data_IF_975231933909
#
_entry.id   IF_975231933909
#
_cell.length_a   1.000
_cell.length_b   1.000
_cell.length_c   1.000
_cell.angle_alpha   90.00
_cell.angle_beta   90.00
_cell.angle_gamma   90.00
#
_symmetry.space_group_name_H-M   'P 1'
#
loop_
_entity.id
_entity.type
_entity.pdbx_description
1 polymer ?
#
# COMPACT_ATOMS: atom_id res chain seq x y z
N UNK A 1 20.61 3.30 -16.94
CA UNK A 1 19.11 3.06 -16.53
C UNK A 1 18.45 4.20 -17.12
N UNK A 2 17.57 4.66 -17.43
CA UNK A 2 16.79 5.63 -17.37
C UNK A 2 16.05 5.89 -16.22
N UNK A 3 15.61 7.28 -15.62
CA UNK A 3 15.14 7.32 -15.04
C UNK A 3 14.20 6.48 -14.37
N UNK A 4 13.73 6.03 -13.09
CA UNK A 4 12.74 5.35 -12.34
C UNK A 4 11.62 6.39 -12.76
N UNK A 5 10.19 5.95 -13.39
CA UNK A 5 9.60 6.79 -13.47
C UNK A 5 8.68 6.32 -11.95
N UNK A 6 8.15 5.39 -11.49
CA UNK A 6 7.68 4.84 -10.48
C UNK A 6 8.63 4.02 -9.55
N UNK A 7 8.64 4.91 -8.20
CA UNK A 7 9.47 4.17 -7.42
C UNK A 7 8.37 4.24 -5.40
N UNK A 8 8.45 3.51 -4.97
CA UNK A 8 7.71 2.75 -3.79
C UNK A 8 8.56 2.34 -2.81
N UNK A 9 8.99 2.87 -1.62
CA UNK A 9 10.04 2.08 -0.47
C UNK A 9 9.20 2.70 0.77
N UNK A 10 9.58 1.81 1.21
CA UNK A 10 9.32 2.19 3.06
C UNK A 10 10.78 2.63 3.78
N UNK A 11 10.07 3.83 4.28
CA UNK A 11 11.04 4.66 4.43
C UNK A 11 11.89 4.42 5.95
N UNK A 12 10.39 4.25 7.07
CA UNK A 12 10.03 3.90 8.28
C UNK A 12 9.16 2.73 8.56
N UNK A 13 9.14 1.82 9.37
CA UNK A 13 8.21 1.06 9.52
C UNK A 13 8.41 0.14 11.20
N UNK A 14 7.14 0.16 11.81
CA UNK A 14 7.13 0.12 12.91
C UNK A 14 6.02 -0.15 13.63
N UNK A 15 5.33 -0.81 14.74
CA UNK A 15 4.48 -0.98 15.62
C UNK A 15 3.45 -0.01 15.66
N UNK A 16 2.23 0.52 16.09
CA UNK A 16 1.86 1.54 16.68
C UNK A 16 1.93 1.46 18.08
N UNK A 17 1.64 0.58 18.53
CA UNK A 17 1.59 0.16 20.15
C UNK A 17 2.69 -1.04 20.88
N UNK A 18 1.85 -2.03 20.09
CA UNK A 18 2.54 -3.51 20.92
C UNK A 18 2.26 -4.41 19.56
N UNK A 19 3.92 -5.31 19.82
CA UNK A 19 4.27 -5.94 18.62
C UNK A 19 3.27 -7.63 18.43
N UNK A 20 2.80 -7.39 19.84
CA UNK A 20 2.09 -8.75 19.93
C UNK A 20 0.61 -8.37 19.80
N UNK A 21 -0.30 -7.31 19.50
CA UNK A 21 -1.04 -7.12 19.46
C UNK A 21 -1.49 -6.36 18.53
N UNK A 22 -0.57 -5.53 17.97
CA UNK A 22 -0.46 -4.67 16.74
C UNK A 22 -0.94 -5.79 15.37
N UNK A 23 -1.78 -5.97 14.55
CA UNK A 23 -2.19 -6.83 13.79
C UNK A 23 -1.58 -6.09 12.10
N UNK A 24 -1.38 -4.95 12.36
CA UNK A 24 -0.84 -3.95 11.00
C UNK A 24 0.37 -3.52 11.18
N UNK A 25 1.46 -2.91 10.46
CA UNK A 25 2.35 -2.57 10.87
C UNK A 25 2.64 -0.94 9.40
N UNK A 26 3.00 0.04 10.51
CA UNK A 26 3.15 1.11 9.81
C UNK A 26 4.05 2.14 9.73
N UNK A 27 4.11 3.37 9.14
CA UNK A 27 5.30 3.96 8.75
C UNK A 27 5.36 5.10 7.71
N UNK A 28 6.42 5.01 7.57
CA UNK A 28 6.48 6.57 6.16
C UNK A 28 7.05 5.85 4.64
N UNK A 29 6.42 6.06 4.38
CA UNK A 29 6.81 5.94 2.42
C UNK A 29 7.02 6.64 2.00
N UNK A 30 8.08 6.10 0.83
CA UNK A 30 8.68 7.47 -0.14
C UNK A 30 7.89 7.02 -1.53
N UNK A 31 6.62 7.74 -1.94
CA UNK A 31 6.35 7.47 -3.50
C UNK A 31 6.07 8.47 -3.75
N UNK A 32 7.00 8.38 -5.01
CA UNK A 32 7.27 9.10 -6.51
C UNK A 32 7.09 8.91 -7.46
N UNK A 33 6.43 9.89 -8.36
CA UNK A 33 5.63 9.07 -10.07
C UNK A 33 6.36 10.44 -10.69
N UNK A 34 7.38 9.71 -11.42
CA UNK A 34 8.24 10.82 -12.10
C UNK A 34 8.37 12.13 -12.20
N UNK A 35 9.01 12.34 -10.60
CA UNK A 35 9.47 13.50 -10.28
C UNK A 35 8.44 14.10 -9.15
N UNK A 36 7.70 13.41 -9.23
CA UNK A 36 6.27 14.49 -8.32
C UNK A 36 5.94 13.40 -7.50
N UNK A 37 6.29 14.25 -5.99
CA UNK A 37 7.03 13.58 -4.81
C UNK A 37 5.39 13.37 -3.95
N UNK A 38 4.88 11.89 -4.02
CA UNK A 38 2.96 12.24 -3.24
C UNK A 38 3.23 11.92 -1.83
N UNK A 39 4.10 11.28 -1.16
CA UNK A 39 4.26 11.03 0.61
C UNK A 39 5.95 10.89 0.51
N UNK A 40 6.24 11.08 1.34
CA UNK A 40 7.77 10.89 2.24
C UNK A 40 8.05 11.44 3.69
N UNK A 41 8.93 10.60 4.46
CA UNK A 41 9.32 11.19 5.49
C UNK A 41 9.36 12.51 5.99
N UNK A 42 8.98 12.88 6.82
CA UNK A 42 8.82 14.20 7.38
C UNK A 42 7.76 15.10 7.15
N UNK A 43 6.54 14.39 6.43
CA UNK A 43 5.39 14.96 6.09
C UNK A 43 4.44 14.80 7.19
N UNK A 44 4.69 14.89 8.22
CA UNK A 44 3.84 14.23 9.72
C UNK A 44 2.29 13.66 9.01
N UNK A 45 2.70 12.09 7.97
CA UNK A 45 2.01 11.41 7.66
C UNK A 45 2.66 9.69 8.06
N UNK A 46 1.88 9.07 8.41
CA UNK A 46 1.78 7.66 9.08
C UNK A 46 1.10 7.15 8.25
N UNK A 47 1.47 5.83 7.56
CA UNK A 47 0.16 4.80 6.75
C UNK A 47 0.67 3.14 6.88
N UNK A 48 -0.46 2.69 6.64
CA UNK A 48 -0.32 1.13 7.00
C UNK A 48 0.36 0.39 6.32
N UNK A 49 1.11 0.09 6.61
CA UNK A 49 2.29 -0.41 5.28
C UNK A 49 2.06 -1.77 5.11
N UNK A 50 1.59 -2.16 5.65
CA UNK A 50 1.08 -3.79 5.59
C UNK A 50 0.37 -4.00 4.38
N UNK A 51 -0.90 -3.48 4.54
CA UNK A 51 -2.29 -3.58 4.52
C UNK A 51 -2.11 -2.70 2.88
N UNK A 52 -1.47 -1.76 2.98
CA UNK A 52 -0.90 -1.08 1.54
C UNK A 52 -0.46 -2.10 0.55
N UNK A 53 0.89 -2.80 1.22
CA UNK A 53 1.04 -4.32 0.45
C UNK A 53 0.47 -5.00 -0.56
N UNK A 54 -0.68 -5.21 0.82
CA UNK A 54 -1.33 -6.25 0.03
C UNK A 54 -2.41 -5.69 -0.54
N UNK A 55 -3.08 -4.21 -0.52
CA UNK A 55 -3.50 -3.73 -1.69
C UNK A 55 -3.07 -3.64 -2.79
N UNK A 56 -1.47 -2.91 -3.13
CA UNK A 56 -0.45 -2.99 -4.28
C UNK A 56 -0.56 -4.23 -4.54
N UNK A 57 -0.51 -5.35 -4.14
CA UNK A 57 -0.09 -7.04 -4.47
C UNK A 57 -1.22 -7.58 -5.45
N UNK A 58 -2.50 -6.93 -4.83
CA UNK A 58 -3.92 -7.23 -5.84
C UNK A 58 -3.97 -6.50 -6.82
N UNK A 59 -3.43 -5.32 -7.06
CA UNK A 59 -2.82 -4.98 -8.60
C UNK A 59 -2.17 -5.08 -9.69
N UNK A 60 -1.27 -6.42 -9.44
CA UNK A 60 -0.81 -7.02 -9.85
C UNK A 60 -1.32 -7.57 -11.49
N UNK A 61 -2.41 -8.35 -10.81
CA UNK A 61 -3.45 -8.79 -12.11
C UNK A 61 -4.82 -7.87 -12.65
N UNK A 62 -5.06 -7.21 -11.25
CA UNK A 62 -6.30 -6.69 -11.62
C UNK A 62 -6.33 -5.03 -11.84
N UNK A 63 -6.99 -4.42 -12.65
CA UNK A 63 -6.82 -3.21 -12.37
C UNK A 63 -7.70 -2.67 -11.35
N UNK A 64 -7.60 -1.01 -11.47
CA UNK A 64 -8.15 -0.50 -10.13
C UNK A 64 -8.18 1.13 -10.50
N UNK A 65 -9.57 1.37 -10.25
CA UNK A 65 -10.07 2.75 -10.70
C UNK A 65 -9.90 3.56 -9.10
N UNK A 66 -9.46 4.74 -9.49
CA UNK A 66 -9.63 5.88 -8.52
C UNK A 66 -11.11 6.37 -8.81
N UNK A 67 -11.76 5.59 -6.88
CA UNK A 67 -12.81 6.18 -6.88
C UNK A 67 -12.95 6.17 -5.04
N UNK A 68 -12.43 7.14 -4.62
CA UNK A 68 -12.15 7.93 -3.41
C UNK A 68 -13.29 7.59 -2.19
N UNK A 69 -14.39 7.42 -2.76
CA UNK A 69 -16.08 7.55 -2.34
C UNK A 69 -16.68 5.84 -1.92
N UNK A 70 -16.22 5.76 -2.85
CA UNK A 70 -16.65 3.80 -3.22
C UNK A 70 -15.47 2.82 -2.74
N UNK A 71 -14.50 3.10 -3.31
CA UNK A 71 -12.99 2.04 -3.19
C UNK A 71 -11.97 2.74 -2.19
N UNK A 72 -11.96 1.12 -1.65
CA UNK A 72 -10.08 1.55 -1.00
C UNK A 72 -9.59 1.86 -1.39
N UNK A 73 -8.26 2.78 -0.67
CA UNK A 73 -7.07 3.07 -1.27
C UNK A 73 -5.87 1.99 -1.42
N UNK A 74 -5.03 2.38 -1.98
CA UNK A 74 -3.85 1.51 -2.42
C UNK A 74 -2.89 1.94 -1.49
N UNK A 75 -2.77 2.97 -0.71
CA UNK A 75 -1.92 3.15 0.37
C UNK A 75 -2.40 3.73 1.40
N UNK A 76 -3.05 2.81 2.26
CA UNK A 76 -3.91 3.01 3.39
C UNK A 76 -3.54 3.64 4.30
N UNK A 77 -4.28 4.87 5.54
CA UNK A 77 -3.76 5.24 7.10
C UNK A 77 -3.57 3.92 7.53
N UNK A 78 -4.39 2.84 8.06
CA UNK A 78 -4.06 1.58 8.86
C UNK A 78 -4.41 2.78 10.13
N UNK A 79 -4.73 1.65 11.26
CA UNK A 79 -5.01 2.31 12.54
C UNK A 79 -4.90 1.20 13.51
N UNK A 80 -3.86 -0.26 13.38
CA UNK A 80 -4.05 -1.26 14.50
C UNK A 80 -5.10 -2.30 14.01
N UNK A 81 -5.86 -2.01 13.12
CA UNK A 81 -6.83 -3.19 12.77
C UNK A 81 -6.77 -3.66 11.83
N UNK A 82 -6.66 -4.59 11.49
CA UNK A 82 -6.59 -5.12 9.80
C UNK A 82 -7.77 -5.27 9.01
N UNK A 83 -7.12 -4.71 7.96
CA UNK A 83 -8.34 -4.33 6.61
C UNK A 83 -9.46 -3.17 7.19
N UNK A 84 -8.97 -2.27 7.39
CA UNK A 84 -10.16 -0.99 7.89
C UNK A 84 -11.07 -0.71 6.60
N UNK A 85 -12.22 -1.38 6.53
CA UNK A 85 -12.90 -0.76 5.15
C UNK A 85 -13.53 -0.03 5.51
N UNK A 86 -13.55 1.15 4.98
CA UNK A 86 -14.37 2.73 5.17
C UNK A 86 -13.39 4.12 5.55
N UNK A 87 -12.20 3.72 5.74
CA UNK A 87 -11.07 4.65 6.04
C UNK A 87 -10.84 5.72 5.09
N UNK A 88 -11.47 6.80 4.95
CA UNK A 88 -10.94 7.94 3.54
C UNK A 88 -9.99 8.01 3.77
N UNK A 89 -9.59 8.21 4.65
CA UNK A 89 -7.43 8.64 4.64
C UNK A 89 -6.96 7.76 3.70
N UNK A 90 -6.65 7.82 2.89
CA UNK A 90 -5.51 7.15 2.02
C UNK A 90 -5.00 7.51 0.64
N UNK A 91 -4.17 7.42 0.07
CA UNK A 91 -3.82 7.57 -1.20
C UNK A 91 -4.05 6.53 -2.30
N UNK A 92 -5.06 7.33 -3.76
CA UNK A 92 -5.68 6.50 -4.88
C UNK A 92 -4.91 6.88 -5.78
N UNK A 93 -4.61 5.78 -6.98
CA UNK A 93 -4.76 5.99 -8.14
C UNK A 93 -5.12 4.95 -9.31
N UNK A 94 -5.75 5.31 -10.34
CA UNK A 94 -5.99 4.31 -11.72
C UNK A 94 -5.06 3.13 -12.22
N UNK A 95 -4.84 2.28 -11.88
CA UNK A 95 -3.71 1.14 -12.37
C UNK A 95 -4.78 0.65 -13.58
N UNK A 96 -4.16 0.65 -15.10
CA UNK A 96 -4.73 0.13 -15.99
C UNK A 96 -3.80 -0.71 -16.25
N UNK A 97 -3.89 -2.27 -17.15
CA UNK A 97 -2.99 -3.05 -17.57
C UNK A 97 -3.39 -3.39 -19.23
N UNK A 98 -2.55 -2.55 -19.90
CA UNK A 98 -2.25 -2.68 -21.79
C UNK A 98 -1.45 -3.14 -21.92
N UNK A 99 -1.19 -4.78 -22.58
CA UNK A 99 -0.57 -5.49 -23.25
C UNK A 99 0.75 -5.71 -21.78
N UNK A 100 1.76 -4.81 -22.83
CA UNK A 100 2.97 -4.99 -21.71
C UNK A 100 3.57 -3.99 -20.83
N UNK A 101 2.50 -3.03 -20.54
CA UNK A 101 2.49 -1.50 -20.35
C UNK A 101 1.67 -1.35 -18.83
N UNK A 102 1.89 -0.66 -17.92
CA UNK A 102 0.96 -0.59 -16.55
C UNK A 102 0.33 1.26 -16.66
N UNK A 103 -0.72 1.54 -17.12
CA UNK A 103 -0.62 3.16 -16.94
C UNK A 103 -1.51 3.52 -15.30
N UNK A 104 -0.17 4.24 -15.11
CA UNK A 104 -1.35 4.86 -13.93
C UNK A 104 -1.29 6.59 -13.57
N UNK A 105 -2.56 6.77 -13.59
CA UNK A 105 -3.12 8.29 -13.70
C UNK A 105 -4.37 8.18 -12.39
N UNK A 106 -4.98 9.69 -12.53
CA UNK A 106 -6.09 9.81 -11.46
C UNK A 106 -5.84 9.90 -10.27
N UNK A 107 -4.62 10.52 -9.65
CA UNK A 107 -3.48 10.47 -8.38
C UNK A 107 -4.36 11.22 -7.31
N UNK A 108 -4.35 10.64 -6.60
CA UNK A 108 -5.80 11.48 -5.21
C UNK A 108 -4.92 11.22 -3.84
N UNK A 109 -4.91 12.34 -2.99
CA UNK A 109 -4.31 11.72 -1.41
C UNK A 109 -5.25 12.48 -0.67
N UNK A 110 -5.59 11.48 0.21
CA UNK A 110 -6.53 12.18 1.55
C UNK A 110 -5.68 12.06 2.66
N UNK A 111 -5.35 12.89 3.36
CA UNK A 111 -4.29 12.73 4.45
C UNK A 111 -4.97 13.02 5.82
N UNK A 112 -6.77 13.45 6.04
CA UNK A 112 -7.05 13.19 7.11
C UNK A 112 -8.81 13.47 6.84
N UNK A 113 -9.71 13.48 7.18
CA UNK A 113 -11.62 13.51 7.17
C UNK A 113 -11.70 14.74 7.47
N UNK A 114 -11.28 16.04 8.03
CA UNK A 114 -11.75 17.48 7.82
C UNK A 114 -10.84 18.27 6.55
N UNK A 115 -10.06 17.61 5.87
CA UNK A 115 -9.17 18.43 4.95
C UNK A 115 -9.62 17.80 3.46
N UNK A 116 -9.15 18.72 2.65
CA UNK A 116 -9.96 18.16 0.86
C UNK A 116 -8.79 17.45 0.38
N UNK A 117 -9.40 16.57 -0.12
CA UNK A 117 -8.88 15.54 -1.35
C UNK A 117 -7.46 16.35 -1.68
N UNK A 118 -6.11 16.02 -1.90
CA UNK A 118 -5.24 16.66 -3.01
C UNK A 118 -4.91 15.90 -3.95
N UNK A 119 -5.42 16.73 -4.99
CA UNK A 119 -5.47 15.90 -6.61
C UNK A 119 -4.27 16.39 -7.37
N UNK A 120 -3.58 15.77 -7.89
CA UNK A 120 -2.15 15.69 -8.84
C UNK A 120 -2.78 15.70 -10.22
N UNK A 121 -3.38 16.84 -10.59
CA UNK A 121 -4.21 16.79 -12.03
C UNK A 121 -2.64 16.74 -13.17
N UNK A 122 -3.00 15.85 -14.32
CA UNK A 122 -2.02 15.53 -15.16
C UNK A 122 -1.05 14.99 -14.57
N UNK A 123 -1.06 14.40 -13.67
CA UNK A 123 -0.04 13.38 -13.71
C UNK A 123 -0.37 11.83 -13.60
N UNK A 124 0.50 11.56 -14.81
CA UNK A 124 0.46 10.52 -16.05
C UNK A 124 1.59 9.65 -16.55
N UNK A 125 1.78 8.40 -15.85
CA UNK A 125 2.47 7.82 -16.18
C UNK A 125 2.47 6.51 -16.92
N UNK A 126 3.55 5.84 -17.80
CA UNK A 126 3.18 4.36 -18.26
C UNK A 126 4.19 3.89 -17.95
N UNK A 127 4.65 2.84 -17.70
CA UNK A 127 5.59 1.93 -17.41
C UNK A 127 5.68 0.75 -17.72
N UNK A 128 7.15 -0.05 -17.80
CA UNK A 128 6.64 -1.56 -18.43
C UNK A 128 6.38 -2.34 -17.28
N UNK A 129 5.33 -3.60 -17.61
CA UNK A 129 4.93 -4.30 -16.13
C UNK A 129 5.44 -5.45 -15.68
N UNK A 130 6.41 -5.14 -15.96
CA UNK A 130 8.24 -5.72 -15.10
C UNK A 130 8.26 -4.78 -14.12
N UNK A 131 8.53 -3.59 -14.23
CA UNK A 131 9.24 -2.20 -13.41
C UNK A 131 7.91 -2.49 -12.59
N UNK A 132 6.86 -2.35 -12.99
CA UNK A 132 5.36 -1.94 -11.75
C UNK A 132 5.74 -3.28 -11.15
N UNK A 133 5.73 -4.65 -11.26
CA UNK A 133 5.99 -5.57 -10.75
C UNK A 133 7.02 -5.63 -9.46
N UNK A 134 8.28 -5.31 -10.02
CA UNK A 134 9.22 -5.02 -9.10
C UNK A 134 9.28 -4.58 -8.40
N UNK A 135 8.73 -3.14 -8.46
CA UNK A 135 8.95 -2.11 -7.16
C UNK A 135 7.52 -2.67 -6.30
N UNK A 136 6.20 -3.11 -7.05
CA UNK A 136 5.41 -3.98 -5.63
C UNK A 136 5.77 -5.21 -5.02
N UNK A 137 6.19 -6.20 -5.56
CA UNK A 137 6.63 -7.32 -4.96
C UNK A 137 8.45 -6.62 -4.01
N UNK A 138 8.66 -5.92 -4.24
CA UNK A 138 10.15 -5.03 -3.52
C UNK A 138 9.21 -4.61 -2.68
N UNK A 139 8.66 -3.79 -2.51
CA UNK A 139 7.59 -2.95 -1.20
C UNK A 139 7.09 -4.00 -0.22
N UNK A 140 6.61 -4.94 -1.03
CA UNK A 140 6.06 -6.11 -0.42
C UNK A 140 6.40 -6.71 1.03
N UNK A 141 8.21 -7.44 0.06
CA UNK A 141 9.01 -7.48 0.80
C UNK A 141 9.64 -7.65 2.25
N UNK A 142 9.65 -6.07 1.71
CA UNK A 142 10.05 -5.30 2.58
C UNK A 142 9.08 -5.19 3.84
N UNK A 143 7.86 -5.16 3.38
CA UNK A 143 7.47 -4.90 4.29
C UNK A 143 6.95 -6.06 5.79
N UNK A 144 6.84 -7.30 4.85
CA UNK A 144 6.57 -8.76 5.68
C UNK A 144 7.61 -8.97 6.24
N UNK A 145 8.90 -8.14 6.08
CA UNK A 145 10.49 -8.73 7.09
C UNK A 145 10.12 -7.91 8.21
N UNK A 146 9.07 -6.89 8.79
CA UNK A 146 8.82 -7.01 10.29
C UNK A 146 8.46 -7.52 10.98
N UNK A 147 7.13 -8.51 10.18
CA UNK A 147 6.58 -9.65 10.65
C UNK A 147 7.31 -11.44 10.88
N UNK A 148 8.27 -11.19 10.01
CA UNK A 148 8.65 -12.12 9.95
C UNK A 148 10.24 -12.11 11.24
N UNK A 149 10.31 -11.50 11.49
CA UNK A 149 11.25 -11.18 12.63
C UNK A 149 10.47 -11.03 14.35
N UNK A 150 9.19 -10.62 14.46
CA UNK A 150 8.52 -10.33 15.05
C UNK A 150 8.01 -11.13 16.30
N UNK A 151 7.90 -11.54 17.11
CA UNK A 151 6.91 -12.76 17.94
C UNK A 151 5.48 -12.68 17.34
N UNK A 152 4.88 -13.96 17.79
CA UNK A 152 3.64 -14.34 17.35
C UNK A 152 2.46 -13.59 17.64
N UNK A 153 1.39 -13.34 17.23
CA UNK A 153 0.60 -12.34 17.82
C UNK A 153 -0.35 -13.12 18.54
N UNK A 154 -0.63 -12.08 19.50
CA UNK A 154 -1.82 -12.47 20.22
C UNK A 154 -3.02 -11.72 19.67
N UNK A 155 -3.96 -13.35 19.37
CA UNK A 155 -5.39 -12.55 18.73
C UNK A 155 -6.28 -13.13 19.54
N UNK A 156 -7.02 -12.97 20.33
CA UNK A 156 -8.08 -13.38 21.69
C UNK A 156 -9.04 -13.70 21.03
N UNK A 157 -9.49 -12.78 20.23
CA UNK A 157 -10.93 -12.80 19.22
C UNK A 157 -11.12 -13.46 18.02
N UNK A 158 -11.86 -14.11 17.61
CA UNK A 158 -11.75 -15.60 16.74
C UNK A 158 -12.22 -15.03 15.49
N UNK A 159 -12.62 -13.97 15.44
CA UNK A 159 -12.80 -12.80 14.13
C UNK A 159 -11.08 -12.35 13.48
N UNK A 160 -10.91 -11.40 14.43
CA UNK A 160 -9.75 -11.28 14.07
C UNK A 160 -8.39 -12.27 13.95
N UNK A 161 -8.46 -13.30 14.78
CA UNK A 161 -7.79 -14.34 14.07
C UNK A 161 -7.90 -14.72 12.56
N UNK A 162 -9.31 -14.84 12.58
CA UNK A 162 -9.96 -15.12 11.12
C UNK A 162 -9.04 -14.57 9.92
N UNK A 163 -9.56 -12.92 10.34
CA UNK A 163 -9.16 -12.14 9.03
C UNK A 163 -7.46 -11.61 9.34
N UNK A 164 -6.77 -12.05 10.19
CA UNK A 164 -5.57 -11.82 10.16
C UNK A 164 -4.56 -13.20 9.18
N UNK A 165 -5.50 -14.47 9.78
CA UNK A 165 -4.68 -15.36 8.90
C UNK A 165 -5.68 -15.67 7.30
N UNK A 166 -6.61 -15.11 7.35
CA UNK A 166 -6.93 -14.62 5.71
C UNK A 166 -5.98 -13.96 5.19
N UNK A 167 -5.77 -12.23 5.67
CA UNK A 167 -4.95 -11.91 5.47
C UNK A 167 -3.80 -12.11 4.99
N UNK A 168 -2.78 -13.04 5.64
CA UNK A 168 -1.26 -13.46 5.17
C UNK A 168 -1.40 -14.71 4.19
N UNK A 169 -2.41 -15.37 4.33
CA UNK A 169 -2.97 -16.48 3.66
C UNK A 169 -2.81 -15.72 1.81
N UNK A 170 -3.37 -14.73 1.80
CA UNK A 170 -3.88 -13.91 0.91
C UNK A 170 -2.55 -13.20 0.00
N UNK A 171 -1.52 -12.71 1.22
CA UNK A 171 -0.91 -11.95 0.97
C UNK A 171 0.89 -13.44 0.23
N UNK A 172 0.86 -14.35 1.14
CA UNK A 172 1.78 -14.93 0.69
C UNK A 172 1.64 -15.55 -0.85
N UNK A 173 0.20 -16.03 -1.26
CA UNK A 173 -0.15 -16.50 -2.24
C UNK A 173 0.62 -15.74 -3.59
N UNK A 174 -0.18 -14.25 -3.46
CA UNK A 174 -0.18 -13.36 -4.51
C UNK A 174 1.74 -12.92 -4.42
N UNK A 175 2.42 -12.57 -2.94
CA UNK A 175 3.87 -12.73 -3.41
C UNK A 175 4.39 -13.50 -4.01
N UNK A 176 4.38 -15.23 -3.53
CA UNK A 176 4.99 -16.23 -4.32
C UNK A 176 4.35 -16.83 -5.67
N UNK A 177 3.19 -16.09 -6.10
CA UNK A 177 3.06 -16.08 -7.38
C UNK A 177 3.64 -15.13 -8.13
N UNK A 178 4.12 -13.91 -7.69
CA UNK A 178 4.77 -12.68 -8.44
C UNK A 178 6.29 -12.95 -8.20
N UNK A 179 7.01 -13.37 -7.11
CA UNK A 179 8.55 -13.54 -6.85
C UNK A 179 9.36 -13.89 -7.57
#
# INVERSE_FOLDING_TARGET
>A
MGPQNFIINIENQKWLFNEQEDLCSHGEIYLNMAGTIITQAGMDEEWGISESALALLRTLDKEYICDIENEEGLILHGCGTMLMLGCPISIHWTINHIGKNVILKDFVKVISTDQKAIYYEGLHIELNENEYRRQIVSFALQAKELFNKSSDKIILDEFDQRMYTNFWTEYDDLLNKYK
#
